data_IF_952587936364
#
_entry.id   IF_952587936364
#
_cell.length_a   1.000
_cell.length_b   1.000
_cell.length_c   1.000
_cell.angle_alpha   90.00
_cell.angle_beta   90.00
_cell.angle_gamma   90.00
#
_symmetry.space_group_name_H-M   'P 1'
#
loop_
_entity.id
_entity.type
_entity.pdbx_description
1 polymer ?
#
# COMPACT_ATOMS: atom_id res chain seq x y z
N UNK A 1 -10.75 -8.20 6.62
CA UNK A 1 -9.78 -8.47 5.15
C UNK A 1 -9.57 -10.44 4.87
N UNK A 2 -10.36 -11.09 4.47
CA UNK A 2 -10.59 -12.69 4.33
C UNK A 2 -10.23 -13.17 2.86
N UNK A 3 -9.50 -13.82 2.53
CA UNK A 3 -9.07 -14.52 0.88
C UNK A 3 -9.08 -15.74 1.70
N UNK A 4 -10.45 -16.37 0.92
CA UNK A 4 -10.53 -17.97 0.92
C UNK A 4 -10.48 -18.64 -0.44
N UNK A 5 -9.18 -19.79 0.22
CA UNK A 5 -8.90 -20.74 -0.99
C UNK A 5 -8.81 -19.97 -2.68
N UNK A 6 -8.25 -19.00 -2.55
CA UNK A 6 -7.81 -18.23 -4.09
C UNK A 6 -6.90 -18.13 -4.70
N UNK A 7 -7.58 -18.82 -6.04
CA UNK A 7 -6.41 -19.11 -7.03
C UNK A 7 -6.60 -17.91 -8.39
N UNK A 8 -5.96 -17.59 -8.52
CA UNK A 8 -5.89 -16.90 -9.54
C UNK A 8 -4.25 -17.03 -10.53
N UNK A 9 -4.47 -16.85 -12.18
CA UNK A 9 -3.77 -16.54 -13.17
C UNK A 9 -4.32 -15.80 -14.28
N UNK A 10 -3.76 -15.15 -14.63
CA UNK A 10 -3.66 -13.73 -16.19
C UNK A 10 -4.54 -14.81 -17.38
N UNK A 11 -3.88 -15.79 -17.66
CA UNK A 11 -5.02 -16.39 -19.08
C UNK A 11 -4.71 -17.96 -18.74
N UNK A 12 -5.82 -18.24 -19.03
CA UNK A 12 -6.59 -19.90 -18.94
C UNK A 12 -5.55 -20.59 -18.91
N UNK A 13 -4.37 -20.74 -19.76
CA UNK A 13 -3.19 -21.57 -20.06
C UNK A 13 -1.95 -20.89 -19.51
N UNK A 14 -1.75 -19.95 -18.69
CA UNK A 14 -0.76 -19.27 -18.32
C UNK A 14 -0.98 -20.02 -16.48
N UNK A 15 0.42 -19.82 -16.30
CA UNK A 15 1.04 -20.18 -14.68
C UNK A 15 -0.24 -20.11 -13.28
N UNK A 16 -0.34 -20.24 -12.41
CA UNK A 16 -1.38 -19.97 -11.39
C UNK A 16 -0.05 -18.79 -10.80
N UNK A 17 -0.61 -17.74 -10.63
CA UNK A 17 0.20 -16.76 -10.02
C UNK A 17 -0.27 -16.56 -8.77
N UNK A 18 -1.43 -17.01 -8.02
CA UNK A 18 -2.20 -17.19 -6.40
C UNK A 18 -2.44 -18.81 -6.61
N UNK A 19 -1.94 -19.48 -5.66
CA UNK A 19 -3.00 -20.90 -5.66
C UNK A 19 -3.10 -21.53 -4.52
N UNK A 20 -4.32 -21.69 -4.00
CA UNK A 20 -5.11 -21.81 -3.28
C UNK A 20 -4.75 -21.05 -1.48
N UNK A 21 -4.55 -20.06 -1.95
CA UNK A 21 -3.88 -18.91 -0.93
C UNK A 21 -5.49 -18.86 0.17
N UNK A 22 -4.98 -18.99 1.59
CA UNK A 22 -5.56 -18.66 2.77
C UNK A 22 -5.26 -17.21 3.22
N UNK A 23 -5.75 -16.22 3.44
CA UNK A 23 -5.40 -15.13 4.48
C UNK A 23 -6.41 -14.46 5.07
N UNK A 24 -6.61 -14.04 6.60
CA UNK A 24 -7.49 -13.43 7.46
C UNK A 24 -6.07 -12.53 7.58
N UNK A 25 -7.39 -11.27 7.31
CA UNK A 25 -5.93 -9.90 7.63
C UNK A 25 -7.33 -8.94 8.98
N UNK A 26 -6.94 -9.15 10.12
CA UNK A 26 -7.50 -8.70 11.17
C UNK A 26 -7.49 -7.10 11.26
N UNK A 27 -8.88 -6.61 11.15
CA UNK A 27 -8.93 -5.03 11.36
C UNK A 27 -7.81 -4.10 12.42
N UNK A 28 -6.99 -3.46 11.56
CA UNK A 28 -6.37 -2.40 12.47
C UNK A 28 -4.90 -3.23 12.00
N UNK A 29 -4.21 -4.27 11.78
CA UNK A 29 -3.62 -4.95 11.51
C UNK A 29 -2.57 -4.31 10.89
N UNK A 30 -1.48 -4.00 10.70
CA UNK A 30 -0.22 -3.77 9.59
C UNK A 30 0.64 -5.14 9.77
N UNK A 31 0.50 -5.41 8.35
CA UNK A 31 1.10 -6.70 7.68
C UNK A 31 1.92 -6.14 7.00
N UNK A 32 2.88 -7.10 6.85
CA UNK A 32 4.27 -6.80 5.63
C UNK A 32 4.13 -8.18 4.60
N UNK A 33 3.65 -8.05 3.49
CA UNK A 33 3.68 -8.85 2.44
C UNK A 33 4.95 -9.05 1.42
N UNK A 34 6.37 -10.19 2.08
CA UNK A 34 7.76 -10.26 1.32
C UNK A 34 7.66 -11.43 0.49
N UNK A 35 8.78 -11.58 -0.42
CA UNK A 35 9.20 -12.51 -0.91
C UNK A 35 9.63 -11.95 -2.29
N UNK A 36 10.16 -12.80 -3.36
CA UNK A 36 10.71 -12.45 -4.74
C UNK A 36 10.18 -11.97 -5.65
N UNK A 37 10.90 -11.14 -6.36
CA UNK A 37 10.08 -10.28 -7.58
C UNK A 37 9.41 -11.82 -8.49
N UNK A 38 7.95 -11.46 -8.65
CA UNK A 38 7.64 -12.14 -9.67
C UNK A 38 6.43 -13.30 -8.98
N UNK A 39 6.87 -13.48 -7.64
CA UNK A 39 6.15 -14.32 -6.63
C UNK A 39 4.19 -14.07 -6.36
N UNK A 40 4.05 -12.75 -6.88
CA UNK A 40 2.62 -12.49 -7.02
C UNK A 40 2.31 -11.46 -6.01
N UNK A 41 2.66 -10.87 -5.17
CA UNK A 41 2.44 -9.55 -4.05
C UNK A 41 1.59 -8.66 -4.19
N UNK A 42 2.34 -7.92 -5.98
CA UNK A 42 1.67 -7.02 -5.90
C UNK A 42 -0.36 -8.03 -7.05
N UNK A 43 -0.19 -8.77 -7.85
CA UNK A 43 -1.33 -9.26 -7.85
C UNK A 43 -2.48 -9.79 -6.86
N UNK A 44 -1.95 -10.42 -5.57
CA UNK A 44 -2.65 -10.36 -4.36
C UNK A 44 -3.17 -9.48 -3.96
N UNK A 45 -2.25 -7.95 -3.86
CA UNK A 45 -3.02 -6.69 -3.87
C UNK A 45 -4.20 -6.41 -4.55
N UNK A 46 -4.06 -6.58 -5.88
CA UNK A 46 -4.69 -6.18 -7.19
C UNK A 46 -6.20 -7.11 -7.01
N UNK A 47 -5.83 -8.10 -6.37
CA UNK A 47 -7.10 -8.91 -5.80
C UNK A 47 -7.88 -8.72 -4.85
N UNK A 48 -7.03 -8.27 -3.97
CA UNK A 48 -7.59 -7.45 -2.59
C UNK A 48 -8.41 -5.87 -2.81
N UNK A 49 -8.17 -5.65 -3.75
CA UNK A 49 -8.74 -4.24 -4.32
C UNK A 49 -9.99 -4.46 -5.59
N UNK A 50 -10.10 -5.27 -5.38
CA UNK A 50 -10.81 -6.06 -6.49
C UNK A 50 -11.04 -5.74 -8.37
N UNK A 51 -9.81 -5.45 -8.39
CA UNK A 51 -8.83 -5.14 -9.99
C UNK A 51 -8.91 -6.52 -10.67
N UNK A 52 -8.57 -7.65 -9.87
CA UNK A 52 -8.61 -8.66 -10.84
C UNK A 52 -9.94 -9.46 -9.73
N UNK A 53 -10.25 -10.30 -10.66
CA UNK A 53 -11.19 -11.44 -9.56
C UNK A 53 -10.63 -12.75 -9.86
N UNK A 54 -10.36 -13.14 -8.70
CA UNK A 54 -10.06 -14.62 -8.34
C UNK A 54 -10.52 -16.14 -9.46
N UNK A 55 -9.74 -17.15 -10.03
CA UNK A 55 -10.58 -18.11 -11.08
C UNK A 55 -11.51 -19.27 -9.99
N UNK A 56 -10.70 -19.20 -8.85
CA UNK A 56 -11.57 -19.97 -8.02
C UNK A 56 -11.46 -19.32 -6.32
N UNK A 57 -12.03 -19.87 -5.55
CA UNK A 57 -12.48 -18.84 -3.89
C UNK A 57 -12.81 -17.61 -3.98
N UNK A 58 -12.89 -16.94 -2.65
CA UNK A 58 -13.11 -15.42 -2.69
C UNK A 58 -12.42 -14.26 -1.86
N UNK A 59 -12.85 -12.98 -1.95
CA UNK A 59 -12.13 -12.03 -1.41
C UNK A 59 -13.56 -11.19 -0.05
N UNK A 60 -13.20 -11.30 0.89
CA UNK A 60 -13.94 -10.85 1.89
C UNK A 60 -13.46 -9.52 2.60
N UNK A 61 -14.25 -8.50 2.84
CA UNK A 61 -14.27 -7.12 4.06
C UNK A 61 -15.88 -7.48 4.73
N UNK A 62 -15.29 -7.81 5.81
CA UNK A 62 -16.24 -7.98 6.93
C UNK A 62 -17.11 -8.74 6.78
N UNK A 63 -16.76 -10.12 6.19
CA UNK A 63 -17.51 -10.95 5.64
C UNK A 63 -18.68 -10.86 4.63
N UNK A 64 -18.15 -9.98 3.63
CA UNK A 64 -18.94 -9.44 2.41
C UNK A 64 -18.36 -9.90 1.39
N UNK A 65 -18.51 -10.58 0.23
CA UNK A 65 -17.86 -10.88 -1.29
C UNK A 65 -17.95 -9.69 -1.37
N UNK A 66 -16.54 -9.51 -1.63
CA UNK A 66 -16.29 -8.08 -2.78
C UNK A 66 -16.81 -7.99 -4.33
N UNK A 67 -17.04 -9.49 -5.07
CA UNK A 67 -17.79 -9.07 -6.39
C UNK A 67 -19.25 -8.38 -6.00
N UNK A 68 -19.75 -8.88 -4.65
CA UNK A 68 -21.22 -8.36 -4.37
C UNK A 68 -21.41 -6.78 -3.45
N UNK A 69 -19.96 -6.47 -3.73
CA UNK A 69 -20.24 -4.58 -3.11
C UNK A 69 -20.22 -3.93 -4.21
N UNK A 70 -20.89 -2.63 -4.09
CA UNK A 70 -20.45 -1.54 -4.64
C UNK A 70 -19.27 -0.96 -4.63
N UNK A 71 -18.45 -0.97 -6.05
CA UNK A 71 -16.94 -0.92 -6.00
C UNK A 71 -16.62 0.55 -5.79
N UNK A 72 -17.71 1.54 -5.93
CA UNK A 72 -17.11 2.93 -5.39
C UNK A 72 -17.37 2.93 -4.48
N UNK A 73 -18.11 2.91 -3.69
CA UNK A 73 -18.05 2.59 -1.99
C UNK A 73 -16.68 1.87 -1.00
N UNK A 74 -16.57 0.81 -2.05
CA UNK A 74 -15.45 -0.18 -1.56
C UNK A 74 -14.25 0.50 -1.86
N UNK A 75 -14.17 0.93 -2.80
CA UNK A 75 -12.67 2.02 -3.18
C UNK A 75 -12.08 3.20 -2.70
N UNK A 76 -13.85 3.99 -2.13
CA UNK A 76 -13.80 5.15 -1.28
C UNK A 76 -12.88 4.63 0.08
N UNK A 77 -13.24 3.80 0.29
CA UNK A 77 -13.00 3.15 2.06
C UNK A 77 -10.57 2.54 2.11
N UNK A 78 -10.70 2.23 0.53
CA UNK A 78 -8.76 1.79 0.73
C UNK A 78 -8.60 2.59 0.08
N UNK A 79 -7.16 3.44 0.71
CA UNK A 79 -6.09 4.03 0.30
C UNK A 79 -5.02 3.39 -0.44
N UNK A 80 -4.81 4.07 -1.59
CA UNK A 80 -3.19 2.78 -2.15
C UNK A 80 -2.82 3.68 -2.38
N UNK A 81 -1.33 3.56 -2.43
CA UNK A 81 0.02 4.04 -3.12
C UNK A 81 0.73 2.86 -3.99
N UNK A 82 0.88 2.89 -4.96
CA UNK A 82 1.50 1.84 -6.16
C UNK A 82 3.14 2.14 -6.27
N UNK A 83 3.77 1.12 -6.61
CA UNK A 83 5.35 1.48 -7.27
C UNK A 83 5.31 2.27 -7.49
N UNK A 84 3.93 2.47 -9.52
CA UNK A 84 4.66 2.89 -10.10
C UNK A 84 3.74 3.88 -10.37
N UNK A 85 3.21 5.00 -9.40
CA UNK A 85 1.99 5.53 -9.52
C UNK A 85 2.92 6.98 -9.66
N UNK A 86 1.51 7.56 -9.92
CA UNK A 86 1.83 9.17 -10.94
C UNK A 86 0.98 10.14 -10.17
N UNK A 87 1.49 11.29 -10.61
CA UNK A 87 0.83 12.31 -10.30
C UNK A 87 0.01 12.73 -11.75
N UNK A 88 -1.02 13.33 -11.71
CA UNK A 88 -1.71 13.98 -12.89
C UNK A 88 -1.52 15.02 -13.18
N UNK A 89 -1.88 16.31 -14.36
CA UNK A 89 -1.54 17.09 -14.82
C UNK A 89 -2.69 17.99 -13.90
N UNK A 90 -2.17 19.13 -13.47
CA UNK A 90 -2.79 19.80 -12.54
C UNK A 90 -2.22 20.17 -11.44
N UNK A 91 -2.84 20.82 -10.42
CA UNK A 91 -2.14 21.66 -8.86
C UNK A 91 -2.62 20.42 -7.65
N UNK A 92 -1.73 20.54 -7.20
CA UNK A 92 -1.29 19.65 -5.95
C UNK A 92 -2.57 19.30 -5.03
N UNK A 93 -3.77 20.40 -4.65
CA UNK A 93 -4.65 20.27 -4.56
C UNK A 93 -5.63 19.48 -5.09
N UNK A 94 -5.42 19.21 -6.18
CA UNK A 94 -6.52 18.56 -7.00
C UNK A 94 -6.04 17.09 -7.26
N UNK A 95 -4.49 17.05 -7.17
CA UNK A 95 -3.99 16.13 -6.51
C UNK A 95 -3.96 15.16 -5.70
N UNK A 96 -4.53 15.43 -4.77
CA UNK A 96 -4.23 15.17 -3.30
C UNK A 96 -5.73 14.87 -3.06
N UNK A 97 -7.08 15.59 -3.66
CA UNK A 97 -8.44 15.48 -3.19
C UNK A 97 -9.19 14.62 -4.98
N UNK A 98 -7.89 14.33 -5.67
CA UNK A 98 -9.10 13.81 -6.97
C UNK A 98 -10.06 12.27 -7.07
N UNK A 99 -10.19 11.79 -5.59
CA UNK A 99 -10.83 10.61 -5.38
C UNK A 99 -12.00 10.81 -4.37
N UNK A 100 -11.86 12.61 -4.07
CA UNK A 100 -13.19 13.13 -2.91
C UNK A 100 -12.98 14.26 -3.41
N UNK A 101 -13.75 14.86 -4.76
CA UNK A 101 -13.64 16.07 -4.82
C UNK A 101 -14.64 17.34 -4.16
N UNK A 102 -15.19 16.60 -3.39
CA UNK A 102 -15.96 17.18 -2.01
C UNK A 102 -15.07 17.74 -1.01
N UNK A 103 -13.83 17.82 -0.99
CA UNK A 103 -13.16 18.02 0.32
C UNK A 103 -12.40 19.04 0.11
N UNK A 104 -12.17 19.76 1.37
CA UNK A 104 -11.49 21.32 0.99
C UNK A 104 -10.00 21.65 1.23
N UNK A 105 -9.60 22.45 1.53
CA UNK A 105 -7.93 23.20 1.45
C UNK A 105 -7.66 22.36 2.42
N UNK A 106 -8.78 22.53 3.65
CA UNK A 106 -8.22 21.94 4.91
C UNK A 106 -8.16 20.23 5.24
N UNK A 107 -8.85 19.76 5.24
CA UNK A 107 -8.48 18.37 4.56
C UNK A 107 -7.21 17.84 3.78
N UNK A 108 -6.83 18.49 2.79
CA UNK A 108 -5.32 18.83 2.00
C UNK A 108 -4.35 19.02 2.59
N UNK A 109 -4.25 19.79 3.08
CA UNK A 109 -3.39 20.53 4.32
C UNK A 109 -3.36 19.08 5.25
N UNK A 110 -4.04 18.69 6.07
CA UNK A 110 -3.72 17.76 6.97
C UNK A 110 -3.66 16.32 6.19
N UNK A 111 -4.24 15.60 5.00
CA UNK A 111 -3.60 14.73 4.62
C UNK A 111 -1.86 15.49 4.15
N UNK A 112 -1.63 16.81 3.70
CA UNK A 112 0.10 16.80 3.86
C UNK A 112 0.42 16.98 4.71
N UNK A 113 0.29 17.54 5.92
CA UNK A 113 1.26 17.39 7.22
C UNK A 113 0.89 15.48 7.43
N UNK A 114 0.50 15.03 7.65
CA UNK A 114 0.29 13.26 8.02
C UNK A 114 1.50 12.87 6.97
N UNK A 115 1.00 12.93 5.64
CA UNK A 115 2.02 12.93 4.66
C UNK A 115 3.94 13.03 5.11
N UNK A 116 3.84 14.33 5.77
CA UNK A 116 5.13 14.67 6.19
C UNK A 116 5.50 15.87 4.57
N UNK A 117 4.60 16.36 3.68
CA UNK A 117 5.22 16.87 2.69
C UNK A 117 4.43 18.80 2.64
N UNK A 118 3.81 19.26 3.85
CA UNK A 118 2.92 20.42 3.84
C UNK A 118 4.48 21.14 4.03
N UNK A 119 5.43 21.59 4.55
CA UNK A 119 6.30 22.36 4.13
C UNK A 119 7.24 22.28 3.07
N UNK A 120 7.34 21.47 2.29
CA UNK A 120 7.22 21.35 0.92
C UNK A 120 6.75 22.32 0.21
N UNK A 121 5.30 21.92 0.31
CA UNK A 121 4.28 22.77 -0.01
C UNK A 121 4.02 24.08 -0.05
N UNK A 122 4.46 24.73 1.42
CA UNK A 122 4.25 25.96 2.00
C UNK A 122 5.67 26.81 1.24
N UNK A 123 6.47 25.96 0.85
CA UNK A 123 7.82 26.29 0.49
C UNK A 123 7.82 26.97 -0.98
N UNK A 124 6.59 26.54 -1.87
CA UNK A 124 6.35 26.71 -2.70
C UNK A 124 5.54 28.00 -3.43
N UNK A 125 5.56 28.35 -4.74
CA UNK A 125 5.43 29.89 -4.89
C UNK A 125 3.73 29.80 -4.81
N UNK A 126 2.99 28.57 -5.21
CA UNK A 126 1.64 28.94 -5.08
C UNK A 126 1.12 28.10 -4.58
N UNK A 127 2.16 27.36 -3.35
CA UNK A 127 1.67 26.32 -2.13
C UNK A 127 0.70 25.59 -2.75
N UNK A 128 -0.61 25.02 -2.39
CA UNK A 128 -1.17 23.70 -2.88
C UNK A 128 -1.88 24.09 -4.10
N UNK A 129 -1.92 25.01 -4.98
CA UNK A 129 -2.15 25.86 -6.37
C UNK A 129 -1.06 25.55 -6.88
N UNK A 130 -0.03 25.25 -6.81
CA UNK A 130 1.55 25.00 -7.35
C UNK A 130 0.83 24.02 -8.24
N UNK A 131 1.22 24.31 -9.98
CA UNK A 131 0.85 23.36 -11.00
C UNK A 131 1.73 22.33 -11.29
N UNK A 132 1.70 21.02 -11.55
CA UNK A 132 2.38 20.13 -11.88
C UNK A 132 2.25 19.47 -12.98
N UNK A 133 3.81 19.93 -13.35
CA UNK A 133 3.26 18.76 -15.51
C UNK A 133 3.22 17.95 -15.32
N UNK A 134 3.02 16.86 -16.23
CA UNK A 134 3.30 16.00 -16.99
C UNK A 134 4.39 15.11 -16.49
N UNK A 135 4.79 13.97 -16.01
CA UNK A 135 5.92 13.27 -15.76
C UNK A 135 6.98 14.09 -14.51
N UNK A 136 5.83 14.77 -13.85
CA UNK A 136 6.03 15.75 -12.14
C UNK A 136 7.58 16.58 -12.19
N UNK A 137 7.90 17.67 -13.01
CA UNK A 137 9.18 18.05 -13.47
C UNK A 137 8.74 19.41 -12.55
N UNK A 138 9.99 19.54 -11.30
CA UNK A 138 9.69 20.37 -10.69
C UNK A 138 9.82 20.29 -8.88
N UNK A 139 9.51 18.67 -8.97
CA UNK A 139 9.24 17.85 -7.80
C UNK A 139 10.35 16.85 -7.61
N UNK A 140 10.74 15.89 -6.39
CA UNK A 140 11.63 15.63 -6.32
C UNK A 140 10.66 13.94 -5.90
N UNK A 141 11.36 13.18 -6.19
CA UNK A 141 10.83 11.61 -6.08
C UNK A 141 10.27 11.21 -4.73
N UNK A 142 11.33 12.07 -3.53
CA UNK A 142 10.55 12.00 -2.54
C UNK A 142 8.93 12.97 -1.95
N UNK A 143 9.35 14.16 -2.54
CA UNK A 143 8.10 14.94 -2.51
C UNK A 143 6.88 14.14 -3.39
N UNK A 144 6.97 13.80 -4.49
CA UNK A 144 5.87 13.04 -5.44
C UNK A 144 5.44 11.81 -4.78
N UNK A 145 6.48 10.93 -3.55
CA UNK A 145 6.01 10.17 -3.17
C UNK A 145 4.93 10.54 -1.98
N UNK A 146 5.12 11.20 -1.29
CA UNK A 146 4.73 11.60 -0.31
C UNK A 146 3.37 12.52 -0.51
N UNK A 147 3.39 13.10 -1.44
CA UNK A 147 1.93 13.68 -2.36
C UNK A 147 1.53 12.57 -2.51
N UNK A 148 1.60 11.21 -3.17
CA UNK A 148 0.48 9.41 -4.05
C UNK A 148 0.22 9.75 -1.83
N UNK A 149 1.28 9.38 -1.12
CA UNK A 149 0.61 9.50 0.05
C UNK A 149 -0.90 10.06 0.75
N UNK A 150 -0.14 11.66 0.75
CA UNK A 150 -1.35 12.28 1.15
C UNK A 150 -2.67 12.15 -0.12
N UNK A 151 -2.69 11.57 -1.06
CA UNK A 151 -3.83 11.08 -2.03
C UNK A 151 -4.67 10.61 -1.77
N UNK A 152 -3.73 9.11 -1.11
CA UNK A 152 -4.09 8.04 -0.96
C UNK A 152 -5.11 7.75 1.12
N UNK A 153 -4.42 9.01 1.48
CA UNK A 153 -4.93 9.26 3.16
C UNK A 153 -6.14 10.86 3.06
N UNK A 154 -6.10 11.28 2.59
CA UNK A 154 -7.26 11.89 2.12
C UNK A 154 -8.63 11.66 3.08
N UNK A 155 -9.04 10.78 2.25
CA UNK A 155 -10.39 9.87 2.73
C UNK A 155 -10.37 9.38 4.06
N UNK A 156 -9.39 9.59 4.93
CA UNK A 156 -9.31 8.52 6.13
C UNK A 156 -9.61 7.72 6.29
N UNK A 157 -8.91 6.19 4.97
CA UNK A 157 -9.47 5.28 4.23
C UNK A 157 -9.63 4.11 5.89
N UNK A 158 -10.32 3.57 5.69
CA UNK A 158 -10.41 2.31 6.57
C UNK A 158 -9.22 1.02 6.33
N UNK A 159 -8.91 1.29 5.26
CA UNK A 159 -7.69 0.06 4.38
C UNK A 159 -6.84 0.65 3.43
N UNK A 160 -5.37 0.57 4.25
CA UNK A 160 -4.37 1.20 3.64
C UNK A 160 -3.62 0.34 2.48
N UNK A 161 -3.10 -0.12 1.55
CA UNK A 161 -2.09 -0.71 0.64
C UNK A 161 -1.26 -0.07 -0.01
N UNK A 162 0.03 -0.48 0.51
CA UNK A 162 1.33 0.42 -0.24
C UNK A 162 1.87 -0.58 -0.65
N UNK A 163 2.50 -0.57 -1.96
CA UNK A 163 3.66 -1.23 -3.04
C UNK A 163 4.76 -0.45 -3.41
N UNK A 164 5.44 -0.39 -2.05
CA UNK A 164 6.82 0.06 -2.27
C UNK A 164 6.88 1.41 -2.09
N UNK A 165 5.42 2.20 -0.80
CA UNK A 165 5.40 3.78 -1.00
C UNK A 165 6.47 4.40 -0.44
N UNK A 166 7.35 4.17 -0.11
CA UNK A 166 8.15 4.74 1.09
C UNK A 166 9.89 4.41 0.70
N UNK A 167 9.85 3.79 -1.15
CA UNK A 167 11.54 3.48 -1.21
C UNK A 167 12.09 5.00 -1.27
N UNK A 168 11.82 5.90 -1.70
CA UNK A 168 12.21 7.10 -2.07
C UNK A 168 12.44 8.24 -0.76
N UNK A 169 11.91 7.77 0.25
CA UNK A 169 11.63 8.16 1.86
C UNK A 169 13.20 7.95 2.44
N UNK A 170 13.51 9.35 3.28
CA UNK A 170 14.83 8.61 3.64
C UNK A 170 14.45 8.56 5.38
N UNK A 171 15.06 8.05 5.93
CA UNK A 171 14.39 7.46 7.41
C UNK A 171 13.84 8.08 8.16
N UNK A 172 13.96 9.82 8.50
CA UNK A 172 13.48 10.41 9.20
C UNK A 172 11.86 11.26 8.83
N UNK A 173 11.82 11.02 7.76
CA UNK A 173 10.71 10.76 6.88
C UNK A 173 9.74 10.06 6.87
N UNK A 174 10.30 8.57 6.74
CA UNK A 174 10.08 7.42 6.73
C UNK A 174 9.16 7.01 7.88
N UNK A 175 9.96 7.50 9.09
CA UNK A 175 9.45 7.08 10.17
C UNK A 175 8.10 8.36 10.87
N UNK A 176 8.54 9.59 10.32
CA UNK A 176 6.97 10.50 10.68
C UNK A 176 5.57 10.27 9.74
N UNK A 177 5.81 9.60 8.46
CA UNK A 177 4.56 9.59 7.84
C UNK A 177 4.31 8.15 8.59
N UNK A 178 5.30 7.27 8.50
CA UNK A 178 4.64 5.84 9.60
C UNK A 178 3.96 6.43 10.84
N UNK A 179 4.51 6.66 11.84
CA UNK A 179 3.93 7.22 13.08
C UNK A 179 2.30 8.18 12.98
N UNK A 180 2.55 9.11 11.65
CA UNK A 180 0.94 9.49 11.61
C UNK A 180 0.21 8.56 11.22
N UNK A 181 0.72 7.63 10.15
CA UNK A 181 -0.37 6.53 9.77
C UNK A 181 -0.79 5.58 10.87
N UNK A 182 0.35 5.57 11.83
CA UNK A 182 -0.55 5.09 12.92
C UNK A 182 -2.28 5.39 13.69
N UNK A 183 -1.60 6.89 13.78
CA UNK A 183 -3.20 7.60 13.99
C UNK A 183 -4.54 6.96 13.51
N UNK A 184 -4.59 6.92 11.99
CA UNK A 184 -5.19 6.50 11.32
C UNK A 184 -6.30 5.32 11.71
N UNK A 185 -5.66 4.43 12.34
CA UNK A 185 -6.42 3.25 13.03
C UNK A 185 -6.52 2.34 11.61
N UNK A 186 -6.42 2.76 10.51
CA UNK A 186 -6.71 1.59 9.15
C UNK A 186 -5.83 0.24 9.26
N UNK A 187 -6.63 -0.69 8.82
CA UNK A 187 -5.56 -1.75 8.31
C UNK A 187 -4.48 -1.53 7.22
N UNK A 188 -3.30 -1.91 7.63
CA UNK A 188 -2.65 -1.63 6.89
C UNK A 188 -1.79 -2.67 5.69
N UNK A 189 -1.66 -2.97 4.46
CA UNK A 189 -0.72 -4.12 4.17
C UNK A 189 0.43 -3.34 2.86
N UNK A 190 1.55 -3.86 3.34
CA UNK A 190 2.63 -2.87 2.42
C UNK A 190 3.07 -4.68 2.19
N UNK A 191 3.68 -3.98 0.88
CA UNK A 191 4.69 -4.98 -0.23
C UNK A 191 6.23 -4.10 0.48
N UNK A 192 6.79 -4.89 1.33
CA UNK A 192 7.95 -3.96 1.87
C UNK A 192 9.08 -4.58 1.05
N UNK A 193 9.95 -4.34 0.79
CA UNK A 193 11.48 -4.44 0.56
C UNK A 193 12.52 -3.59 2.04
N UNK A 194 12.12 -2.70 2.63
CA UNK A 194 12.74 -1.98 3.32
C UNK A 194 12.99 -2.52 4.78
N UNK A 195 13.70 -2.88 5.70
CA UNK A 195 13.88 -3.58 6.90
C UNK A 195 13.21 -2.88 8.13
N UNK A 196 13.67 -1.04 7.85
CA UNK A 196 13.10 -0.72 8.63
C UNK A 196 11.30 -0.57 8.59
N UNK A 197 10.74 -0.85 7.76
CA UNK A 197 8.98 -1.27 7.62
C UNK A 197 8.85 -2.47 8.03
N UNK A 198 9.57 -3.50 7.56
CA UNK A 198 9.67 -4.74 8.16
C UNK A 198 9.41 -4.96 10.00
N UNK A 199 10.21 -4.26 10.66
CA UNK A 199 10.28 -4.40 11.72
C UNK A 199 9.34 -3.53 12.65
N UNK A 200 8.28 -2.67 11.51
CA UNK A 200 7.20 -1.89 12.28
C UNK A 200 5.61 -2.75 11.80
N UNK A 201 5.88 -3.79 11.23
CA UNK A 201 4.67 -4.79 11.06
C UNK A 201 4.00 -5.46 12.39
N UNK A 202 3.17 -6.05 12.68
CA UNK A 202 2.70 -6.36 13.66
C UNK A 202 2.76 -8.01 13.27
N UNK A 203 2.48 -8.44 11.81
CA UNK A 203 2.62 -9.66 11.26
C UNK A 203 3.33 -9.62 9.90
N UNK A 204 3.94 -10.82 9.18
CA UNK A 204 4.75 -10.91 8.18
C UNK A 204 4.54 -12.19 7.35
N UNK A 205 4.10 -11.76 6.10
CA UNK A 205 3.87 -13.03 5.55
C UNK A 205 4.88 -13.13 4.20
N UNK A 206 5.49 -14.67 3.93
CA UNK A 206 6.13 -14.79 3.04
C UNK A 206 5.84 -15.28 1.50
N UNK A 207 5.69 -14.99 0.72
CA UNK A 207 4.80 -15.49 0.18
C UNK A 207 6.38 -15.79 -1.32
N UNK A 208 5.90 -17.05 -1.69
CA UNK A 208 6.64 -17.88 -2.91
C UNK A 208 5.84 -18.33 -3.73
N UNK A 209 5.82 -18.27 -5.07
CA UNK A 209 5.43 -19.22 -6.27
C UNK A 209 3.87 -19.71 -5.85
N UNK A 210 3.24 -17.55 -5.24
CA UNK A 210 2.02 -18.02 -5.28
C UNK A 210 1.32 -18.43 -4.01
N UNK A 211 2.14 -19.11 -2.69
CA UNK A 211 1.77 -19.75 -1.85
C UNK A 211 2.17 -18.68 -0.62
N UNK A 212 1.46 -18.51 0.36
CA UNK A 212 2.05 -18.50 1.97
C UNK A 212 2.98 -19.58 2.89
N UNK A 213 4.56 -19.25 2.57
CA UNK A 213 5.55 -20.29 2.79
C UNK A 213 5.91 -19.77 4.45
N UNK A 214 5.85 -18.66 4.94
CA UNK A 214 6.02 -18.29 6.07
C UNK A 214 5.20 -16.91 6.38
N UNK A 215 4.37 -17.12 7.88
CA UNK A 215 3.80 -16.41 8.62
C UNK A 215 4.03 -15.98 10.02
N UNK A 216 4.08 -15.34 10.72
CA UNK A 216 4.58 -14.75 11.94
C UNK A 216 5.33 -13.34 12.12
N UNK A 217 5.96 -12.97 13.18
CA UNK A 217 6.31 -11.76 13.47
C UNK A 217 7.75 -11.94 13.30
N UNK A 218 8.51 -10.26 13.00
CA UNK A 218 9.99 -9.82 12.83
C UNK A 218 10.75 -10.82 13.40
N UNK A 219 10.28 -10.98 14.99
CA UNK A 219 11.14 -11.94 15.83
C UNK A 219 11.15 -13.29 15.80
N UNK A 220 9.84 -14.21 15.69
CA UNK A 220 9.77 -15.26 15.11
C UNK A 220 10.20 -15.63 13.86
N UNK A 221 10.27 -14.98 12.97
CA UNK A 221 10.81 -15.55 11.43
C UNK A 221 12.16 -15.48 11.55
N UNK A 222 12.75 -13.80 12.03
CA UNK A 222 14.12 -14.07 12.32
C UNK A 222 14.69 -15.13 13.02
N UNK A 223 14.29 -15.66 14.13
CA UNK A 223 14.92 -17.06 14.51
C UNK A 223 14.66 -18.27 14.03
N UNK A 224 13.22 -18.34 13.13
CA UNK A 224 13.15 -19.53 12.65
C UNK A 224 14.41 -20.18 11.36
N UNK A 225 14.95 -19.40 10.93
CA UNK A 225 15.63 -20.00 9.84
C UNK A 225 15.59 -20.41 8.86
N UNK A 226 14.18 -20.07 8.53
CA UNK A 226 13.85 -20.48 6.89
C UNK A 226 14.20 -19.25 5.75
N UNK A 227 13.20 -19.25 5.49
CA UNK A 227 13.22 -18.18 4.19
C UNK A 227 13.50 -16.59 4.17
N UNK A 228 12.26 -15.99 5.04
CA UNK A 228 12.41 -14.82 5.86
C UNK A 228 13.80 -14.09 6.06
N UNK A 229 14.87 -15.53 6.98
CA UNK A 229 16.43 -15.33 7.49
C UNK A 229 16.90 -14.77 6.51
N UNK A 230 17.14 -15.54 5.33
CA UNK A 230 17.88 -15.57 3.99
C UNK A 230 17.85 -14.76 3.30
N UNK A 231 16.29 -14.14 2.80
CA UNK A 231 16.11 -13.04 2.55
C UNK A 231 16.75 -11.62 3.37
N UNK A 232 16.21 -11.73 4.55
CA UNK A 232 16.77 -10.43 5.25
C UNK A 232 18.48 -10.64 5.18
N UNK A 233 19.08 -11.85 4.89
CA UNK A 233 20.95 -11.47 4.75
C UNK A 233 20.99 -10.88 3.61
N UNK A 234 20.61 -11.45 2.28
CA UNK A 234 20.12 -10.63 1.23
C UNK A 234 20.10 -8.59 1.03
N UNK A 235 19.43 -8.68 1.90
CA UNK A 235 19.08 -6.99 1.96
C UNK A 235 20.26 -5.91 2.97
N UNK A 236 21.00 -7.06 3.46
CA UNK A 236 22.14 -6.55 3.95
C UNK A 236 23.21 -6.08 3.21
N UNK A 237 23.84 -6.46 2.05
CA UNK A 237 24.37 -6.47 0.85
C UNK A 237 24.11 -5.28 -0.21
#
# INVERSE_FOLDING_TARGET
IELNNISFRYTDDGPWIIDHLNLKIPRGQYLAIVGTTGCGKTTLMRLMMGFETPKSGAVYYDGKDIQKLDQKSLRQQIGVVMQNGKLFSGDIFSNITISAPQLGLKEAWEAAEMAGVADDIRNMPMGMHTILSEGSGGISGGQRQRLMIARAIVTKPKVLLFDEATSALDNITQKHVSDSLKNLKSTRIVIAHRLSTIKECDRIIVLDKGHIIEDGTYQSLSKAGGFFLNWLKGQKN
#
